data_IF_215902672614
#
_entry.id   IF_215902672614
#
_cell.length_a   1.000
_cell.length_b   1.000
_cell.length_c   1.000
_cell.angle_alpha   90.00
_cell.angle_beta   90.00
_cell.angle_gamma   90.00
#
_symmetry.space_group_name_H-M   'P 1'
#
loop_
_entity.id
_entity.type
_entity.pdbx_description
1 polymer ?
#
# COMPACT_ATOMS: atom_id res chain seq x y z
N UNK A 1 18.35 -21.72 -9.80
CA UNK A 1 17.50 -21.61 -9.05
C UNK A 1 15.90 -20.98 -10.19
N UNK A 2 14.57 -21.75 -9.92
CA UNK A 2 13.42 -21.42 -10.51
C UNK A 2 13.11 -20.57 -10.50
N UNK A 3 11.62 -20.20 -11.41
CA UNK A 3 10.71 -18.77 -10.81
C UNK A 3 10.14 -18.81 -9.96
N UNK A 4 9.43 -20.46 -9.14
CA UNK A 4 8.75 -21.20 -7.98
C UNK A 4 9.80 -20.97 -6.71
N UNK A 5 11.09 -21.25 -7.09
CA UNK A 5 11.73 -20.94 -6.07
C UNK A 5 11.87 -19.70 -5.98
N UNK A 6 12.20 -18.73 -6.50
CA UNK A 6 12.52 -17.41 -5.97
C UNK A 6 10.94 -16.96 -5.11
N UNK A 7 9.78 -16.97 -6.01
CA UNK A 7 8.38 -16.67 -5.48
C UNK A 7 8.48 -16.82 -4.11
N UNK A 8 8.96 -18.40 -3.55
CA UNK A 8 8.55 -18.98 -2.46
C UNK A 8 9.00 -18.08 -1.49
N UNK A 9 10.58 -17.49 -1.88
CA UNK A 9 11.90 -17.60 -1.09
C UNK A 9 11.50 -16.04 -0.26
N UNK A 10 10.89 -15.35 -1.73
CA UNK A 10 10.60 -14.16 -1.37
C UNK A 10 9.47 -13.77 -0.42
N UNK A 11 8.57 -14.45 -0.56
CA UNK A 11 6.86 -14.51 0.38
C UNK A 11 7.76 -15.04 2.02
N UNK A 12 9.04 -16.16 2.00
CA UNK A 12 9.20 -15.99 3.71
C UNK A 12 10.21 -14.82 3.77
N UNK A 13 11.06 -14.33 2.77
CA UNK A 13 11.69 -12.89 3.23
C UNK A 13 10.20 -12.04 3.51
N UNK A 14 9.42 -11.70 2.93
CA UNK A 14 8.42 -10.59 3.30
C UNK A 14 7.74 -10.92 4.83
N UNK A 15 7.61 -12.29 5.20
CA UNK A 15 6.78 -12.66 6.59
C UNK A 15 8.16 -12.43 7.42
N UNK A 16 9.41 -12.10 6.66
CA UNK A 16 10.37 -11.85 7.90
C UNK A 16 10.12 -10.45 7.94
N UNK A 17 10.31 -9.80 7.31
CA UNK A 17 9.83 -8.30 7.31
C UNK A 17 8.78 -7.54 7.53
N UNK A 18 7.97 -8.38 8.23
CA UNK A 18 6.95 -7.63 9.05
C UNK A 18 6.75 -7.57 10.80
N UNK A 19 6.33 -6.72 11.00
CA UNK A 19 6.38 -6.75 12.48
C UNK A 19 4.76 -6.04 13.15
N UNK A 20 3.81 -7.17 13.53
CA UNK A 20 2.80 -6.93 13.52
C UNK A 20 1.94 -6.42 12.58
N UNK A 21 2.38 -7.32 11.94
CA UNK A 21 2.01 -7.17 10.31
C UNK A 21 2.13 -6.13 9.77
N UNK A 22 2.84 -4.77 9.71
CA UNK A 22 3.33 -3.85 9.05
C UNK A 22 4.53 -4.50 8.65
N UNK A 23 5.10 -3.94 7.62
CA UNK A 23 6.68 -3.33 7.00
C UNK A 23 7.38 -2.60 7.74
N UNK A 24 8.26 -3.08 8.42
CA UNK A 24 9.49 -2.70 9.18
C UNK A 24 10.62 -2.56 8.54
N UNK A 25 11.18 -1.24 8.37
CA UNK A 25 12.31 -0.81 7.68
C UNK A 25 13.57 -1.70 8.40
N UNK A 26 13.50 -1.21 9.70
CA UNK A 26 14.68 -2.49 10.67
C UNK A 26 14.56 -3.69 9.72
N UNK A 27 13.72 -4.50 9.72
CA UNK A 27 13.50 -5.88 9.25
C UNK A 27 13.83 -5.92 7.57
N UNK A 28 13.81 -5.09 7.04
CA UNK A 28 13.89 -5.01 5.79
C UNK A 28 15.54 -4.78 5.20
N UNK A 29 15.72 -3.79 5.91
CA UNK A 29 17.36 -3.32 6.38
C UNK A 29 18.47 -4.39 6.57
N UNK A 30 17.81 -5.51 7.57
CA UNK A 30 18.41 -6.78 7.85
C UNK A 30 18.28 -7.64 6.97
N UNK A 31 17.28 -7.96 5.91
CA UNK A 31 17.15 -8.81 4.99
C UNK A 31 18.33 -8.42 4.57
N UNK A 32 18.06 -7.26 3.50
CA UNK A 32 18.70 -7.03 2.53
C UNK A 32 20.30 -7.24 2.64
N UNK A 33 20.82 -7.04 4.13
CA UNK A 33 22.23 -6.69 4.64
C UNK A 33 22.12 -8.61 4.37
N UNK A 34 22.11 -9.34 5.08
CA UNK A 34 21.60 -10.66 4.90
C UNK A 34 21.99 -11.54 3.49
N UNK A 35 21.00 -10.99 2.63
CA UNK A 35 21.09 -11.30 1.45
C UNK A 35 22.41 -11.33 0.51
N UNK A 36 22.73 -9.91 0.56
CA UNK A 36 23.58 -9.14 0.28
C UNK A 36 25.17 -10.04 0.50
N UNK A 37 25.11 -10.80 1.47
CA UNK A 37 26.41 -11.54 2.06
C UNK A 37 26.23 -12.91 1.71
N UNK A 38 24.93 -13.55 1.33
CA UNK A 38 25.03 -14.83 1.47
C UNK A 38 24.58 -15.26 0.02
N UNK A 39 24.42 -14.51 -1.31
CA UNK A 39 24.48 -14.46 -2.56
C UNK A 39 25.12 -13.91 -3.60
N UNK A 40 25.40 -14.78 -4.36
CA UNK A 40 26.05 -13.76 -5.79
C UNK A 40 25.11 -13.09 -6.66
N UNK A 41 25.64 -12.58 -7.18
CA UNK A 41 25.01 -11.22 -7.49
C UNK A 41 23.64 -11.74 -8.70
N UNK A 42 24.16 -13.09 -9.50
CA UNK A 42 23.23 -13.79 -10.53
C UNK A 42 21.89 -13.76 -9.78
N UNK A 43 22.47 -14.52 -8.67
CA UNK A 43 20.62 -15.18 -7.94
C UNK A 43 19.90 -14.23 -7.17
N UNK A 44 20.89 -12.98 -6.74
CA UNK A 44 19.62 -12.07 -5.78
C UNK A 44 19.32 -11.15 -6.43
N UNK A 45 19.53 -10.84 -7.76
CA UNK A 45 18.92 -9.47 -8.78
C UNK A 45 17.05 -10.47 -9.07
N UNK A 46 17.04 -11.40 -9.80
CA UNK A 46 15.57 -11.78 -9.59
C UNK A 46 15.13 -12.05 -7.60
N UNK A 47 15.77 -12.26 -7.03
CA UNK A 47 14.86 -12.53 -5.88
C UNK A 47 14.59 -11.36 -5.01
N UNK A 48 15.59 -9.83 -5.23
CA UNK A 48 15.14 -8.59 -4.42
C UNK A 48 14.87 -8.24 -5.63
N UNK A 49 14.35 -8.73 -6.90
CA UNK A 49 13.02 -8.05 -7.44
C UNK A 49 11.98 -8.70 -7.15
N UNK A 50 11.75 -10.06 -6.84
CA UNK A 50 10.40 -10.23 -6.28
C UNK A 50 9.80 -9.81 -5.08
N UNK A 51 11.50 -9.95 -4.49
CA UNK A 51 10.90 -9.69 -2.65
C UNK A 51 10.19 -8.21 -2.39
N UNK A 52 10.89 -7.25 -3.30
CA UNK A 52 10.54 -5.96 -3.12
C UNK A 52 9.17 -5.21 -3.72
N UNK A 53 8.51 -5.96 -4.86
CA UNK A 53 6.96 -6.35 -5.20
C UNK A 53 6.34 -6.80 -4.10
N UNK A 54 6.78 -7.74 -3.45
CA UNK A 54 6.02 -8.10 -2.24
C UNK A 54 6.18 -6.86 -1.53
N UNK A 55 7.45 -6.10 -0.98
CA UNK A 55 6.61 -5.11 -0.04
C UNK A 55 5.94 -4.00 -0.60
N UNK A 56 6.13 -3.58 -2.01
CA UNK A 56 5.35 -2.73 -2.60
C UNK A 56 3.89 -3.06 -2.43
N UNK A 57 2.98 -4.34 -2.82
CA UNK A 57 2.03 -4.61 -2.23
C UNK A 57 1.48 -4.38 -0.77
N UNK A 58 2.56 -5.27 0.16
CA UNK A 58 2.24 -4.68 1.20
C UNK A 58 1.65 -3.45 1.64
N UNK A 59 2.95 -2.55 1.46
CA UNK A 59 2.91 -1.33 1.85
C UNK A 59 1.26 -0.44 1.05
N UNK A 60 1.23 -1.13 -0.05
CA UNK A 60 0.26 -0.30 -0.62
C UNK A 60 -1.29 -0.56 -0.37
N UNK A 61 -1.09 -1.92 0.77
CA UNK A 61 -2.36 -2.47 1.14
C UNK A 61 -3.19 -1.72 2.26
N UNK A 62 -1.97 -1.11 3.15
CA UNK A 62 -1.84 -0.06 4.18
C UNK A 62 -1.89 1.61 4.12
N UNK A 63 -2.22 1.77 2.15
CA UNK A 63 -2.42 3.32 2.42
C UNK A 63 -3.76 3.26 1.23
N UNK A 64 -4.71 4.21 1.28
CA UNK A 64 -5.40 4.84 0.74
C UNK A 64 -4.68 5.48 -0.38
N UNK A 65 -4.57 5.61 -1.19
CA UNK A 65 -4.21 6.29 -2.06
C UNK A 65 -5.33 7.15 -2.73
N UNK A 66 -5.50 8.96 -2.58
CA UNK A 66 -6.34 9.29 -3.01
C UNK A 66 -6.32 10.47 -4.01
N UNK A 67 -6.50 10.42 -5.18
CA UNK A 67 -6.79 11.33 -6.38
C UNK A 67 -7.96 12.30 -6.41
N UNK A 68 -7.45 13.62 -6.23
CA UNK A 68 -8.58 14.37 -6.70
C UNK A 68 -7.79 15.63 -7.63
N UNK A 69 -9.10 16.06 -8.04
CA UNK A 69 -9.22 17.41 -9.35
C UNK A 69 -8.86 18.32 -8.60
N UNK A 70 -9.77 18.38 -7.33
CA UNK A 70 -9.83 19.50 -6.70
C UNK A 70 -9.12 20.20 -4.98
N UNK A 71 -9.53 20.99 -4.88
CA UNK A 71 -8.99 20.95 -3.07
C UNK A 71 -9.13 19.69 -2.35
N UNK A 72 -8.62 19.42 -1.25
CA UNK A 72 -9.11 18.41 -0.70
C UNK A 72 -8.66 18.18 0.65
N UNK A 73 -9.11 18.86 1.84
CA UNK A 73 -9.13 19.17 3.24
C UNK A 73 -8.21 17.71 4.03
N UNK A 74 -7.57 17.85 4.95
CA UNK A 74 -6.80 16.82 5.05
C UNK A 74 -7.99 16.18 6.39
N UNK A 75 -8.86 16.50 6.66
CA UNK A 75 -9.55 15.88 7.64
C UNK A 75 -10.90 14.86 6.79
N UNK A 76 -10.75 15.56 5.43
CA UNK A 76 -11.43 14.60 4.57
C UNK A 76 -10.56 13.41 4.02
N UNK A 77 -9.42 13.78 4.26
CA UNK A 77 -8.59 12.55 3.78
C UNK A 77 -8.22 11.23 4.36
N UNK A 78 -8.25 12.05 5.98
CA UNK A 78 -8.69 11.12 6.48
C UNK A 78 -9.64 10.24 6.90
N UNK A 79 -10.87 11.00 6.78
CA UNK A 79 -12.12 10.18 6.85
C UNK A 79 -12.11 9.22 5.67
N UNK A 80 -11.86 9.41 5.24
CA UNK A 80 -11.95 8.55 3.73
C UNK A 80 -10.81 7.58 4.10
N UNK A 81 -9.69 7.52 4.51
CA UNK A 81 -8.66 6.68 5.26
C UNK A 81 -9.67 5.54 6.70
N UNK A 82 -10.27 6.22 7.57
CA UNK A 82 -10.96 5.87 8.32
C UNK A 82 -12.22 5.12 7.91
N UNK A 83 -12.29 5.76 7.02
CA UNK A 83 -13.42 4.57 6.25
C UNK A 83 -13.28 3.42 6.04
N UNK A 84 -11.80 3.03 5.08
CA UNK A 84 -11.37 2.00 4.67
C UNK A 84 -10.64 1.26 5.37
N UNK A 85 -10.29 1.82 6.42
CA UNK A 85 -9.81 1.04 7.58
C UNK A 85 -10.75 0.31 8.51
N UNK A 86 -11.71 0.76 8.39
CA UNK A 86 -13.07 -0.05 9.62
C UNK A 86 -13.75 -1.15 8.53
N UNK A 87 -13.94 -0.68 7.23
CA UNK A 87 -13.80 -1.71 5.90
C UNK A 87 -13.75 -3.08 6.06
N UNK A 88 -11.95 -2.68 6.12
CA UNK A 88 -11.33 -3.55 5.52
C UNK A 88 -10.19 -3.92 6.86
N UNK A 89 -10.66 -3.94 7.91
CA UNK A 89 -10.41 -4.05 9.36
C UNK A 89 -8.80 -4.14 9.45
N UNK A 90 -8.22 -3.08 8.62
CA UNK A 90 -6.68 -2.79 9.30
C UNK A 90 -6.56 -1.51 8.98
N UNK A 91 -5.88 -1.14 9.58
CA UNK A 91 -5.25 0.16 9.60
C UNK A 91 -4.70 0.63 8.51
N UNK A 92 -5.27 1.73 7.39
CA UNK A 92 -5.02 2.55 5.89
C UNK A 92 -4.90 4.19 6.28
N UNK A 93 -4.00 4.27 5.92
CA UNK A 93 -3.07 5.57 5.76
C UNK A 93 -3.63 6.48 4.80
N UNK A 94 -4.14 7.90 4.65
CA UNK A 94 -4.58 8.25 3.64
C UNK A 94 -2.63 8.98 3.06
N UNK A 95 -2.84 9.16 1.46
CA UNK A 95 -1.90 9.55 0.92
C UNK A 95 -2.37 10.48 -0.31
N UNK A 96 -2.67 11.79 -0.26
CA UNK A 96 -3.23 11.98 -1.03
C UNK A 96 -2.53 13.25 -2.23
N UNK A 97 -3.32 12.93 -3.71
CA UNK A 97 -2.51 13.32 -4.83
C UNK A 97 -2.96 14.05 -5.76
N UNK A 98 -2.90 15.19 -6.40
CA UNK A 98 -3.66 15.68 -7.07
C UNK A 98 -3.26 15.51 -8.62
N UNK A 99 -4.47 15.24 -9.12
CA UNK A 99 -4.88 14.40 -10.79
C UNK A 99 -5.98 15.54 -11.75
N UNK A 100 -5.64 16.41 -12.24
CA UNK A 100 -6.51 17.19 -12.81
C UNK A 100 -6.93 16.60 -13.95
N UNK A 101 -6.56 15.35 -14.43
CA UNK A 101 -6.92 14.54 -15.45
C UNK A 101 -8.81 14.41 -14.92
N UNK A 102 -9.25 14.02 -13.55
CA UNK A 102 -10.16 13.58 -13.14
C UNK A 102 -10.78 14.82 -13.66
N UNK A 103 -12.41 14.56 -13.70
CA UNK A 103 -13.61 15.57 -13.94
C UNK A 103 -13.91 16.36 -12.92
N UNK A 104 -14.68 15.28 -11.67
CA UNK A 104 -15.00 16.34 -10.29
C UNK A 104 -14.50 14.60 -9.39
N UNK A 105 -14.65 14.55 -7.85
CA UNK A 105 -14.48 14.02 -7.19
C UNK A 105 -13.23 13.45 -7.13
N UNK A 106 -13.55 11.84 -6.46
CA UNK A 106 -12.57 11.24 -5.90
C UNK A 106 -11.87 10.17 -6.55
N UNK A 107 -10.86 9.61 -6.62
CA UNK A 107 -10.63 8.20 -6.88
C UNK A 107 -9.71 7.66 -5.55
N UNK A 108 -9.81 6.80 -5.17
CA UNK A 108 -9.39 5.86 -3.86
C UNK A 108 -9.04 4.33 -4.39
N UNK A 109 -7.78 4.16 -4.33
CA UNK A 109 -7.23 2.75 -3.87
C UNK A 109 -6.67 2.45 -3.02
N UNK A 110 -6.82 1.48 -2.52
CA UNK A 110 -6.13 0.69 -1.55
C UNK A 110 -5.70 -0.51 -1.63
N UNK A 111 -4.50 -1.15 -2.23
CA UNK A 111 -4.09 -2.14 -2.51
C UNK A 111 -4.82 -2.53 -4.12
N UNK A 112 -5.25 -3.49 -4.22
CA UNK A 112 -5.75 -3.60 -5.87
C UNK A 112 -7.10 -2.54 -6.47
N UNK A 113 -7.63 -2.44 -5.14
CA UNK A 113 -9.15 -2.11 -4.93
C UNK A 113 -9.31 -0.47 -5.81
N UNK A 114 -9.89 0.26 -6.68
CA UNK A 114 -9.98 1.08 -6.97
C UNK A 114 -11.52 1.47 -6.92
N UNK A 115 -11.79 2.70 -6.27
CA UNK A 115 -13.34 3.15 -5.94
C UNK A 115 -13.29 4.94 -6.50
N UNK A 116 -14.07 5.03 -7.32
CA UNK A 116 -14.03 6.41 -7.83
C UNK A 116 -15.60 6.70 -7.14
N UNK A 117 -15.31 8.31 -6.69
CA UNK A 117 -16.14 8.88 -5.61
C UNK A 117 -16.26 10.23 -6.62
N UNK A 118 -17.89 10.49 -6.75
CA UNK A 118 -18.07 11.83 -6.85
C UNK A 118 -18.39 12.63 -5.23
N UNK A 119 -17.72 14.17 -5.23
CA UNK A 119 -16.90 15.09 -4.84
C UNK A 119 -17.99 14.88 -3.46
N UNK A 120 -19.07 15.28 -4.14
CA UNK A 120 -20.39 15.87 -2.87
C UNK A 120 -21.26 14.65 -1.94
N UNK A 121 -21.80 13.86 -2.69
CA UNK A 121 -22.84 12.54 -2.46
C UNK A 121 -21.64 11.29 -1.67
N UNK A 122 -20.98 10.91 -2.11
CA UNK A 122 -20.20 9.97 -1.33
C UNK A 122 -19.17 10.46 0.05
N UNK A 123 -18.89 12.08 -0.22
CA UNK A 123 -17.90 12.26 1.23
C UNK A 123 -19.43 12.43 2.17
N UNK A 124 -20.40 13.23 1.98
CA UNK A 124 -21.74 13.23 2.72
C UNK A 124 -22.09 11.46 3.50
N UNK A 125 -22.17 10.73 2.35
CA UNK A 125 -22.16 8.97 2.75
C UNK A 125 -20.91 8.67 3.35
N UNK A 126 -19.84 8.68 3.44
CA UNK A 126 -18.94 8.62 4.06
C UNK A 126 -18.89 9.02 5.48
N UNK A 127 -19.49 10.92 5.59
CA UNK A 127 -19.42 11.17 7.10
C UNK A 127 -20.48 10.70 7.92
N UNK A 128 -21.77 10.06 7.28
CA UNK A 128 -22.96 9.54 7.64
C UNK A 128 -22.28 8.17 8.37
N UNK A 129 -21.45 7.18 7.32
CA UNK A 129 -20.75 6.17 7.97
C UNK A 129 -20.03 6.43 9.26
N UNK A 130 -19.06 7.41 9.16
CA UNK A 130 -18.60 7.98 10.76
C UNK A 130 -19.09 8.25 11.61
N UNK A 131 -20.33 9.02 11.88
CA UNK A 131 -20.32 9.43 13.00
C UNK A 131 -21.35 8.39 13.69
#
# INVERSE_FOLDING_TARGET
MSAASVRAEAKRLLALSLEGGAVSSDRVGAVLTALTKSRPSHQLRPLLRAYLANIRRELARGEARIEHAGPLASAEADAIAAHFSKLLGRTVRPVARRNDALLAGFRVRVGDDVTDLTASLRLANLAKSLS
#
